data_IF_844660521777
#
_entry.id   IF_844660521777
#
_cell.length_a   1.000
_cell.length_b   1.000
_cell.length_c   1.000
_cell.angle_alpha   90.00
_cell.angle_beta   90.00
_cell.angle_gamma   90.00
#
_symmetry.space_group_name_H-M   'P 1'
#
loop_
_entity.id
_entity.type
_entity.pdbx_description
1 polymer ?
#
# COMPACT_ATOMS: atom_id res chain seq x y z
N UNK A 1 -4.10 33.75 24.84
CA UNK A 1 -2.94 32.74 23.84
C UNK A 1 -3.27 31.56 23.18
N UNK A 2 -2.84 31.83 21.88
CA UNK A 2 -3.41 30.35 21.24
C UNK A 2 -2.44 29.52 21.09
N UNK A 3 -2.58 28.52 21.09
CA UNK A 3 -1.38 27.08 21.06
C UNK A 3 -1.16 27.23 20.21
N UNK A 4 -0.02 27.67 19.46
CA UNK A 4 1.06 27.88 17.78
C UNK A 4 0.10 26.31 17.10
N UNK A 5 -0.01 26.26 16.41
CA UNK A 5 -0.57 25.16 15.41
C UNK A 5 0.09 23.97 15.39
N UNK A 6 -0.14 23.15 16.13
CA UNK A 6 0.41 21.84 16.14
C UNK A 6 1.09 21.10 14.76
N UNK A 7 1.82 21.51 14.70
CA UNK A 7 2.73 20.75 12.91
C UNK A 7 2.07 19.39 13.20
N UNK A 8 0.83 19.14 12.40
CA UNK A 8 0.65 17.58 12.40
C UNK A 8 1.96 17.24 11.29
N UNK A 9 3.16 16.88 12.11
CA UNK A 9 4.28 16.23 10.71
C UNK A 9 3.73 15.01 11.14
N UNK A 10 3.26 14.55 9.96
CA UNK A 10 3.28 13.27 9.65
C UNK A 10 4.39 12.23 9.43
N UNK A 11 4.74 11.79 10.92
CA UNK A 11 5.74 11.00 11.09
C UNK A 11 5.29 9.86 10.20
N UNK A 12 6.99 9.60 9.26
CA UNK A 12 6.51 8.65 8.13
C UNK A 12 6.86 7.00 8.76
N UNK A 13 5.62 6.53 8.64
CA UNK A 13 5.66 5.44 9.53
C UNK A 13 5.97 4.06 8.13
N UNK A 14 7.24 3.38 8.44
CA UNK A 14 7.08 2.32 7.61
C UNK A 14 6.45 1.26 8.10
N UNK A 15 6.21 0.59 7.39
CA UNK A 15 4.76 -0.92 7.47
C UNK A 15 5.33 -1.76 6.89
N UNK A 16 6.04 -2.72 7.31
CA UNK A 16 6.53 -4.40 6.75
C UNK A 16 5.25 -4.56 6.10
N UNK A 17 5.75 -5.38 4.66
CA UNK A 17 5.08 -5.89 3.97
C UNK A 17 5.19 -7.20 3.48
N UNK A 18 6.19 -7.70 3.95
CA UNK A 18 6.86 -9.07 3.82
C UNK A 18 7.94 -8.77 3.05
N UNK A 19 9.11 -10.06 3.13
CA UNK A 19 10.15 -10.34 2.86
C UNK A 19 10.77 -9.25 2.73
N UNK A 20 11.05 -8.19 3.49
CA UNK A 20 11.71 -6.94 4.09
C UNK A 20 11.55 -5.96 2.95
N UNK A 21 10.67 -5.91 2.24
CA UNK A 21 10.23 -4.85 1.61
C UNK A 21 8.81 -3.88 2.82
N UNK A 22 8.96 -2.74 2.46
CA UNK A 22 8.67 -1.61 3.36
C UNK A 22 7.40 -0.63 2.42
N UNK A 23 6.55 -0.06 3.12
CA UNK A 23 5.47 0.64 2.75
C UNK A 23 5.37 1.63 3.30
N UNK A 24 5.70 2.90 3.11
CA UNK A 24 5.31 4.36 3.86
C UNK A 24 3.67 4.34 4.24
N UNK A 25 3.71 3.80 5.67
CA UNK A 25 2.51 3.79 5.42
C UNK A 25 1.41 4.80 5.52
N UNK A 26 1.53 6.23 5.88
CA UNK A 26 0.90 7.61 5.50
C UNK A 26 0.15 7.79 4.12
N UNK A 27 1.07 6.59 3.35
CA UNK A 27 0.47 6.58 1.37
C UNK A 27 -0.11 5.36 1.41
N UNK A 28 -0.55 4.43 2.71
CA UNK A 28 -1.86 3.76 1.85
C UNK A 28 -2.96 3.68 2.30
N UNK A 29 -3.86 3.90 1.39
CA UNK A 29 -5.10 4.51 0.98
C UNK A 29 -5.94 3.35 1.36
N UNK A 30 -5.98 1.86 1.34
CA UNK A 30 -6.61 0.83 1.64
C UNK A 30 -5.80 -0.18 1.67
N UNK A 31 -6.02 -1.57 2.18
CA UNK A 31 -5.06 -3.09 2.13
C UNK A 31 -6.75 -3.57 1.95
N UNK A 32 -6.85 -4.08 0.65
CA UNK A 32 -7.91 -5.25 0.39
C UNK A 32 -7.65 -6.79 -0.35
N UNK A 33 -8.23 -7.37 -0.09
CA UNK A 33 -8.13 -8.81 0.05
C UNK A 33 -8.17 -8.87 -1.99
N UNK A 34 -7.39 -9.75 -2.27
CA UNK A 34 -6.62 -9.75 -3.83
C UNK A 34 -7.75 -11.34 -4.64
N UNK A 35 -9.13 -11.39 -3.62
CA UNK A 35 -9.74 -12.61 -4.15
C UNK A 35 -10.86 -12.48 -5.20
N UNK A 36 -11.92 -10.68 -5.11
CA UNK A 36 -12.56 -10.23 -5.62
C UNK A 36 -12.04 -10.01 -7.09
N UNK A 37 -13.45 -10.04 -8.19
CA UNK A 37 -13.18 -10.01 -9.26
C UNK A 37 -12.41 -8.50 -9.50
N UNK A 38 -13.53 -7.21 -8.97
CA UNK A 38 -12.89 -6.01 -9.31
C UNK A 38 -11.11 -6.16 -9.02
N UNK A 39 -11.24 -6.66 -7.64
CA UNK A 39 -9.15 -6.55 -7.27
C UNK A 39 -8.23 -7.29 -8.30
N UNK A 40 -8.93 -8.35 -8.79
CA UNK A 40 -7.98 -8.85 -9.48
C UNK A 40 -8.29 -7.94 -11.36
N UNK A 41 -9.25 -7.49 -11.57
CA UNK A 41 -8.90 -6.38 -12.72
C UNK A 41 -8.31 -5.44 -12.56
N UNK A 42 -8.25 -4.49 -11.44
CA UNK A 42 -7.34 -3.64 -10.85
C UNK A 42 -5.88 -4.10 -11.04
N UNK A 43 -5.27 -5.17 -10.40
CA UNK A 43 -4.01 -5.64 -10.64
C UNK A 43 -3.59 -5.80 -11.92
N UNK A 44 -4.11 -6.76 -12.98
CA UNK A 44 -4.19 -6.55 -13.75
C UNK A 44 -3.76 -5.07 -14.86
N UNK A 45 -4.41 -4.72 -14.80
CA UNK A 45 -4.60 -2.75 -15.23
C UNK A 45 -3.01 -2.62 -14.58
N UNK A 46 -3.36 -1.98 -13.86
CA UNK A 46 -1.96 -1.87 -13.03
C UNK A 46 -0.57 -2.17 -13.67
N UNK A 47 -0.61 -3.93 -13.61
CA UNK A 47 0.39 -4.88 -14.55
C UNK A 47 0.55 -4.06 -16.01
N UNK A 48 -0.23 -3.87 -16.55
CA UNK A 48 -0.98 -3.59 -18.20
C UNK A 48 0.00 -1.71 -18.27
N UNK A 49 0.17 -0.78 -17.33
CA UNK A 49 0.30 0.22 -17.24
C UNK A 49 1.35 0.07 -16.44
N UNK A 50 2.34 -0.58 -16.29
CA UNK A 50 3.55 -0.41 -15.66
C UNK A 50 3.77 0.13 -14.15
N UNK A 51 2.73 0.16 -13.53
CA UNK A 51 2.62 0.67 -11.97
C UNK A 51 2.40 -0.40 -10.80
N UNK A 52 2.19 -1.54 -10.95
CA UNK A 52 2.17 -2.94 -10.34
C UNK A 52 3.61 -2.51 -9.71
N UNK A 53 3.80 -3.13 -8.42
CA UNK A 53 4.78 -3.15 -7.62
C UNK A 53 4.64 -4.46 -6.86
N UNK A 54 5.44 -5.96 -7.42
CA UNK A 54 5.39 -7.22 -6.77
C UNK A 54 5.86 -7.71 -5.79
N UNK A 55 5.30 -7.27 -4.15
CA UNK A 55 5.97 -7.46 -3.61
C UNK A 55 6.05 -9.38 -2.52
N UNK A 56 4.93 -10.03 -3.38
CA UNK A 56 4.58 -11.13 -3.10
C UNK A 56 6.18 -12.60 -3.29
N UNK A 57 7.13 -12.29 -3.79
CA UNK A 57 8.39 -13.03 -3.97
C UNK A 57 7.84 -14.46 -4.44
N UNK A 58 7.04 -14.49 -5.54
CA UNK A 58 6.81 -15.89 -5.77
C UNK A 58 5.24 -17.04 -4.81
N UNK A 59 5.24 -16.21 -3.83
CA UNK A 59 4.05 -16.78 -2.84
C UNK A 59 2.77 -16.38 -3.12
N UNK A 60 1.66 -16.84 -2.37
CA UNK A 60 0.89 -16.23 -2.68
C UNK A 60 0.44 -14.76 -2.49
N UNK A 61 -0.67 -14.69 -3.12
CA UNK A 61 -0.88 -13.01 -2.43
C UNK A 61 -2.15 -13.07 -1.76
N UNK A 62 -1.34 -12.32 -0.32
CA UNK A 62 -2.18 -12.12 0.67
C UNK A 62 -2.89 -11.15 1.05
N UNK A 63 -2.79 -9.90 0.17
CA UNK A 63 -3.50 -8.67 0.72
C UNK A 63 -2.99 -7.75 -0.91
N UNK A 64 -3.66 -6.86 -1.41
CA UNK A 64 -3.31 -5.99 -2.39
C UNK A 64 -3.18 -4.56 -1.43
N UNK A 65 -2.53 -3.56 -1.96
CA UNK A 65 -1.98 -2.45 -1.41
C UNK A 65 -2.45 -1.12 -2.22
N UNK A 66 -2.92 -0.68 -1.57
CA UNK A 66 -3.64 0.70 -2.67
C UNK A 66 -3.06 1.85 -1.84
N UNK A 67 -2.17 2.68 -2.73
CA UNK A 67 -1.85 3.70 -2.46
C UNK A 67 -1.81 5.05 -3.23
#
# INVERSE_FOLDING_TARGET
>A
MIPAREEFRLEIRLVNIGFGNMVSGNRIVAIVSPESAPIKRIIAEAKDRSTLIDATYGRRTRAVIIT
#
